data_IF_085875919020
#
_entry.id   IF_085875919020
#
_cell.length_a   1.000
_cell.length_b   1.000
_cell.length_c   1.000
_cell.angle_alpha   90.00
_cell.angle_beta   90.00
_cell.angle_gamma   90.00
#
_symmetry.space_group_name_H-M   'P 1'
#
loop_
_entity.id
_entity.type
_entity.pdbx_description
1 polymer ?
#
# COMPACT_ATOMS: atom_id res chain seq x y z
N UNK A 1 -18.15 9.77 -75.68
CA UNK A 1 -17.13 8.72 -75.18
C UNK A 1 -16.21 9.78 -73.51
N UNK A 2 -16.12 8.54 -72.94
CA UNK A 2 -15.69 9.68 -71.29
C UNK A 2 -14.12 9.82 -71.70
N UNK A 3 -14.28 10.46 -70.29
CA UNK A 3 -13.58 10.55 -69.51
C UNK A 3 -12.92 11.38 -68.43
N UNK A 4 -13.70 10.91 -67.38
CA UNK A 4 -13.44 12.31 -66.16
C UNK A 4 -12.33 11.64 -64.98
N UNK A 5 -11.42 12.23 -64.85
CA UNK A 5 -10.03 12.31 -64.22
C UNK A 5 -10.21 12.95 -62.92
N UNK A 6 -10.96 12.24 -61.93
CA UNK A 6 -11.03 12.99 -60.28
C UNK A 6 -9.47 12.82 -59.89
N UNK A 7 -8.73 14.07 -59.61
CA UNK A 7 -7.49 14.28 -58.90
C UNK A 7 -7.65 13.58 -57.51
N UNK A 8 -7.30 12.70 -57.06
CA UNK A 8 -7.08 12.09 -55.69
C UNK A 8 -5.75 13.06 -54.56
N UNK A 9 -6.64 13.83 -53.57
CA UNK A 9 -6.11 14.97 -52.55
C UNK A 9 -4.59 13.08 -52.02
N UNK A 10 -3.82 13.73 -52.31
CA UNK A 10 -2.58 13.29 -51.58
C UNK A 10 -2.97 13.56 -50.07
N UNK A 11 -3.13 12.07 -49.50
CA UNK A 11 -3.19 11.74 -47.87
C UNK A 11 -1.66 12.15 -47.46
N UNK A 12 -1.75 12.99 -46.39
CA UNK A 12 -0.08 13.06 -45.76
C UNK A 12 -0.28 11.97 -45.32
N UNK A 13 1.06 11.71 -44.62
CA UNK A 13 1.38 10.60 -44.07
C UNK A 13 1.71 10.66 -42.50
N UNK A 14 0.40 10.61 -41.46
CA UNK A 14 -0.01 10.69 -39.73
C UNK A 14 1.34 10.09 -39.63
N UNK A 15 1.92 10.85 -39.01
CA UNK A 15 3.41 10.43 -38.51
C UNK A 15 2.88 9.65 -37.39
N UNK A 16 3.34 8.76 -36.95
CA UNK A 16 2.94 7.30 -36.20
C UNK A 16 3.53 7.99 -34.60
N UNK A 17 3.12 9.05 -34.05
CA UNK A 17 3.26 9.36 -32.31
C UNK A 17 2.89 7.81 -31.56
N UNK A 18 4.16 7.05 -31.78
CA UNK A 18 3.85 6.12 -30.86
C UNK A 18 4.54 6.84 -29.66
N UNK A 19 3.81 7.11 -28.53
CA UNK A 19 4.73 7.46 -27.28
C UNK A 19 6.11 6.95 -26.99
N UNK A 20 7.55 7.58 -26.68
CA UNK A 20 8.55 7.28 -27.12
C UNK A 20 8.46 6.33 -25.65
N UNK A 21 8.96 4.81 -26.15
CA UNK A 21 9.21 3.70 -25.91
C UNK A 21 10.27 3.16 -24.00
N UNK A 22 10.06 4.65 -23.46
CA UNK A 22 10.62 5.03 -22.12
C UNK A 22 10.95 3.24 -21.54
N UNK A 23 11.91 3.22 -21.91
CA UNK A 23 12.85 1.94 -20.96
C UNK A 23 12.71 1.95 -19.31
N UNK A 24 11.77 2.17 -18.59
CA UNK A 24 11.90 2.53 -17.16
C UNK A 24 12.75 1.33 -16.47
N UNK A 25 13.70 1.00 -15.86
CA UNK A 25 14.76 0.38 -14.90
C UNK A 25 13.10 0.75 -14.12
N UNK A 26 12.64 -0.90 -13.50
CA UNK A 26 12.23 -0.86 -12.41
C UNK A 26 13.12 -0.47 -10.99
N UNK A 27 12.46 0.15 -9.87
CA UNK A 27 13.41 0.29 -8.88
C UNK A 27 12.80 -0.79 -8.02
N UNK A 28 14.16 -1.00 -7.33
CA UNK A 28 13.78 -2.59 -6.12
C UNK A 28 13.95 -1.55 -4.80
N UNK A 29 12.19 -1.26 -4.16
CA UNK A 29 11.83 -1.71 -2.74
C UNK A 29 12.41 -2.44 -1.90
N UNK A 30 12.90 -1.93 -0.50
CA UNK A 30 13.57 -2.73 0.12
C UNK A 30 13.01 -2.54 1.24
N UNK A 31 12.44 -3.43 2.07
CA UNK A 31 11.42 -3.54 3.31
C UNK A 31 10.92 -4.46 3.64
N UNK A 32 10.04 -5.45 3.12
CA UNK A 32 9.60 -6.51 3.28
C UNK A 32 11.24 -7.41 3.80
N UNK A 33 10.93 -8.30 4.62
CA UNK A 33 11.84 -9.55 5.13
C UNK A 33 11.20 -10.86 4.11
N UNK A 34 9.98 -10.81 4.17
CA UNK A 34 9.87 -11.64 2.97
C UNK A 34 8.27 -11.40 1.98
N UNK A 35 8.22 -12.44 0.88
CA UNK A 35 7.47 -11.78 0.01
C UNK A 35 6.07 -10.71 -0.05
N UNK A 36 6.00 -10.03 -0.86
CA UNK A 36 5.12 -9.04 -0.64
C UNK A 36 3.58 -9.76 -1.25
N UNK A 37 2.57 -9.08 -0.88
CA UNK A 37 1.53 -10.23 -1.04
C UNK A 37 0.84 -9.08 -2.03
N UNK A 38 0.45 -7.46 -1.30
CA UNK A 38 -0.51 -6.84 -1.69
C UNK A 38 -0.04 -5.23 -1.92
N UNK A 39 -0.16 -4.54 -2.71
CA UNK A 39 -0.20 -3.17 -2.73
C UNK A 39 -1.22 -1.96 -2.98
N UNK A 40 -1.06 -0.93 -2.31
CA UNK A 40 -1.77 -0.07 -2.70
C UNK A 40 -1.65 1.51 -2.78
N UNK A 41 -2.22 2.39 -4.17
CA UNK A 41 -2.12 3.64 -3.86
C UNK A 41 -2.12 4.44 -3.48
N UNK A 42 -2.15 5.55 -2.78
CA UNK A 42 -2.71 6.66 -1.88
C UNK A 42 -3.03 7.33 -3.26
N UNK A 43 -4.41 7.75 -2.78
CA UNK A 43 -5.52 8.64 -3.53
C UNK A 43 -4.88 10.67 -3.93
N UNK A 44 -4.78 10.76 -2.30
CA UNK A 44 -4.70 11.92 -1.72
C UNK A 44 -2.86 12.17 -2.42
N UNK A 45 -2.11 11.48 -2.40
CA UNK A 45 -0.84 11.43 -2.53
C UNK A 45 -0.12 10.07 -3.38
N UNK A 46 -0.26 10.30 -4.58
CA UNK A 46 -0.03 9.33 -5.54
C UNK A 46 1.53 9.11 -5.82
N UNK A 47 2.28 9.76 -5.03
CA UNK A 47 3.84 9.26 -5.00
C UNK A 47 3.88 8.68 -3.50
N UNK A 48 3.18 7.79 -2.86
CA UNK A 48 2.64 7.11 -1.63
C UNK A 48 2.54 5.65 -2.33
N UNK A 49 2.95 5.20 -1.74
CA UNK A 49 2.68 3.22 -1.95
C UNK A 49 2.86 2.63 -0.88
N UNK A 50 1.93 2.24 -0.27
CA UNK A 50 2.10 1.20 0.75
C UNK A 50 2.17 -0.36 0.18
N UNK A 51 2.81 -1.07 0.58
CA UNK A 51 3.25 -2.85 0.70
C UNK A 51 2.80 -3.27 1.80
N UNK A 52 2.56 -4.91 1.89
CA UNK A 52 2.52 -5.72 2.81
C UNK A 52 2.68 -6.99 2.23
N UNK A 53 3.43 -7.83 2.90
CA UNK A 53 4.13 -9.34 3.07
C UNK A 53 3.38 -9.91 3.87
N UNK A 54 3.82 -11.58 4.04
CA UNK A 54 4.06 -12.54 4.57
C UNK A 54 4.64 -12.30 5.62
N UNK A 55 5.28 -11.29 6.15
CA UNK A 55 6.33 -11.06 7.35
C UNK A 55 5.37 -10.44 8.28
N UNK A 56 3.86 -10.08 8.21
CA UNK A 56 2.67 -9.57 8.92
C UNK A 56 3.54 -8.37 8.86
N UNK A 57 4.75 -7.35 8.18
CA UNK A 57 4.81 -6.04 7.94
C UNK A 57 4.25 -5.06 6.57
N UNK A 58 3.52 -3.89 7.05
CA UNK A 58 3.16 -2.81 5.87
C UNK A 58 4.21 -2.09 5.85
N UNK A 59 4.38 -1.85 4.76
CA UNK A 59 5.71 -0.60 4.58
C UNK A 59 5.24 0.35 3.56
N UNK A 60 5.40 1.50 3.74
CA UNK A 60 4.81 2.68 3.54
C UNK A 60 6.14 3.62 2.47
N UNK A 61 6.42 3.83 1.39
CA UNK A 61 7.02 4.13 0.56
C UNK A 61 6.51 5.80 -0.04
N UNK A 62 7.90 6.87 -0.50
CA UNK A 62 7.54 7.30 -0.97
C UNK A 62 8.57 6.84 -2.57
N UNK A 63 7.55 7.24 -3.59
CA UNK A 63 8.65 6.78 -4.99
C UNK A 63 9.40 8.62 -5.64
N UNK A 64 9.60 9.21 -4.49
CA UNK A 64 10.65 10.31 -4.38
C UNK A 64 11.74 9.95 -3.81
N UNK A 65 11.80 9.35 -2.60
CA UNK A 65 12.62 8.93 -1.69
C UNK A 65 13.33 7.37 -2.08
N UNK A 66 14.70 7.15 -1.28
CA UNK A 66 15.78 5.99 -1.68
C UNK A 66 14.51 4.70 -1.53
N UNK A 67 14.61 3.46 -2.04
CA UNK A 67 14.35 1.97 -2.17
C UNK A 67 14.27 1.68 -0.83
N UNK A 68 13.84 2.88 0.24
CA UNK A 68 13.36 2.07 1.61
C UNK A 68 11.93 2.81 2.10
N UNK A 69 11.77 1.90 2.88
CA UNK A 69 9.92 2.31 3.77
C UNK A 69 10.80 3.37 4.32
N UNK A 70 9.99 4.93 4.13
CA UNK A 70 9.94 5.66 5.28
C UNK A 70 9.03 5.59 6.41
N UNK A 71 8.08 4.56 6.66
CA UNK A 71 7.52 3.98 7.76
C UNK A 71 7.45 2.76 7.35
N UNK A 72 7.99 1.63 8.44
CA UNK A 72 7.82 0.50 8.65
C UNK A 72 6.42 -0.22 9.90
N UNK A 73 5.65 -1.03 9.77
CA UNK A 73 4.64 -1.06 10.62
C UNK A 73 4.51 -2.78 10.81
N UNK A 74 5.27 -2.95 12.10
CA UNK A 74 4.72 -4.44 12.57
C UNK A 74 3.50 -4.51 12.92
N UNK A 75 2.25 -5.38 11.57
CA UNK A 75 1.19 -5.03 12.63
C UNK A 75 0.72 -6.47 12.99
N UNK A 76 1.53 -7.82 12.79
CA UNK A 76 0.70 -8.62 12.97
C UNK A 76 2.13 -10.05 12.75
N UNK A 77 2.02 -11.49 13.02
CA UNK A 77 2.99 -12.63 13.51
C UNK A 77 2.83 -12.99 12.14
N UNK A 78 1.28 -12.85 11.73
CA UNK A 78 0.52 -13.29 10.75
C UNK A 78 0.43 -12.89 9.38
N UNK A 79 0.20 -13.63 7.97
CA UNK A 79 0.88 -13.15 7.02
C UNK A 79 -0.56 -11.87 6.39
N UNK A 80 0.08 -11.05 5.91
CA UNK A 80 -0.97 -10.00 5.56
C UNK A 80 -1.24 -10.08 4.08
N UNK A 81 -2.93 -10.58 3.78
CA UNK A 81 -3.12 -10.92 2.56
C UNK A 81 -3.63 -9.75 1.20
N UNK A 82 -4.31 -8.61 2.61
CA UNK A 82 -5.06 -7.41 1.54
C UNK A 82 -4.99 -6.09 2.73
N UNK A 83 -5.02 -5.34 1.62
CA UNK A 83 -4.90 -3.82 2.78
C UNK A 83 -5.92 -2.80 1.91
N UNK A 84 -6.24 -2.07 2.67
CA UNK A 84 -7.09 -1.00 2.23
C UNK A 84 -6.83 0.63 2.62
N UNK A 85 -7.22 1.67 2.37
CA UNK A 85 -7.16 3.19 2.92
C UNK A 85 -8.82 2.68 3.07
N UNK A 86 -9.26 4.05 4.16
CA UNK A 86 -10.77 4.08 4.58
C UNK A 86 -10.82 5.36 3.69
N UNK A 87 -12.46 5.18 3.06
CA UNK A 87 -12.43 6.21 1.88
C UNK A 87 -12.63 7.47 2.47
N UNK A 88 -12.32 8.51 1.99
CA UNK A 88 -11.97 10.07 2.58
C UNK A 88 -11.31 10.13 3.74
N UNK A 89 -10.77 9.07 4.21
CA UNK A 89 -9.72 9.42 5.59
C UNK A 89 -8.33 8.28 4.88
N UNK A 90 -7.34 8.07 4.41
CA UNK A 90 -6.59 7.59 4.24
C UNK A 90 -5.37 7.43 5.24
N UNK A 91 -5.20 8.59 6.26
CA UNK A 91 -4.49 8.12 7.44
C UNK A 91 -5.24 6.70 8.81
N UNK A 92 -6.17 6.14 8.31
CA UNK A 92 -7.00 4.72 8.53
C UNK A 92 -6.25 4.00 7.50
N UNK A 93 -5.92 2.66 7.85
CA UNK A 93 -5.57 1.03 6.85
C UNK A 93 -6.25 0.50 8.00
N UNK A 94 -7.09 -0.32 6.68
CA UNK A 94 -7.49 -1.78 7.08
C UNK A 94 -6.33 -3.08 6.45
N UNK A 95 -6.13 -3.63 7.39
CA UNK A 95 -5.37 -4.57 7.09
C UNK A 95 -6.12 -5.85 7.70
N UNK A 96 -6.13 -7.05 6.57
CA UNK A 96 -6.24 -8.44 6.75
C UNK A 96 -5.07 -9.84 7.07
N UNK A 97 -5.11 -9.93 8.46
CA UNK A 97 -4.68 -10.92 8.43
C UNK A 97 -5.03 -12.05 9.72
N UNK A 98 -4.86 -13.31 8.88
CA UNK A 98 -5.31 -14.63 8.79
C UNK A 98 -6.61 -14.13 9.09
N UNK A 99 -7.71 -14.54 10.08
CA UNK A 99 -8.97 -14.23 10.48
C UNK A 99 -9.59 -12.98 10.73
N UNK A 100 -8.83 -12.12 11.33
CA UNK A 100 -9.03 -10.57 11.50
C UNK A 100 -9.10 -9.66 10.50
N UNK A 101 -9.69 -8.74 10.68
CA UNK A 101 -9.38 -7.25 10.13
C UNK A 101 -9.17 -6.33 11.34
N UNK A 102 -7.95 -5.49 10.95
CA UNK A 102 -7.49 -4.75 11.83
C UNK A 102 -7.10 -3.37 10.93
N UNK A 103 -7.70 -2.58 12.10
CA UNK A 103 -7.76 -1.27 11.74
C UNK A 103 -7.10 -0.25 12.41
N UNK A 104 -5.33 0.64 11.68
CA UNK A 104 -4.99 1.65 12.40
C UNK A 104 -4.96 2.84 11.66
N UNK A 105 -4.64 3.56 12.62
CA UNK A 105 -4.02 5.28 12.15
C UNK A 105 -2.84 4.96 12.34
N UNK A 106 -2.20 5.36 10.70
CA UNK A 106 -0.87 5.38 10.58
C UNK A 106 -0.03 6.87 11.29
N UNK A 107 -0.75 8.09 11.77
CA UNK A 107 -0.06 9.16 12.79
C UNK A 107 -0.73 8.30 13.86
N UNK A 108 -1.09 8.12 14.51
CA UNK A 108 -1.11 6.79 15.85
C UNK A 108 0.29 6.16 16.19
N UNK A 109 1.44 6.53 15.45
CA UNK A 109 2.60 6.38 15.89
C UNK A 109 2.45 5.52 17.76
N UNK A 110 1.86 4.46 18.56
CA UNK A 110 2.11 4.55 19.89
C UNK A 110 3.32 4.93 20.37
N UNK A 111 3.14 6.09 20.94
CA UNK A 111 4.60 6.11 22.09
C UNK A 111 4.46 5.46 23.19
N UNK A 112 5.24 4.27 23.11
CA UNK A 112 5.88 3.81 24.82
C UNK A 112 6.28 4.62 25.49
N UNK A 113 5.62 5.51 25.92
CA UNK A 113 6.02 6.43 27.30
C UNK A 113 6.33 5.18 28.06
N UNK A 114 6.94 4.55 28.24
CA UNK A 114 8.15 3.67 29.50
C UNK A 114 8.27 5.07 30.24
N UNK A 115 7.63 5.06 31.78
CA UNK A 115 8.18 5.97 32.46
C UNK A 115 9.75 5.29 32.80
N UNK A 116 10.91 5.88 32.92
CA UNK A 116 12.60 5.80 32.91
C UNK A 116 12.19 5.52 34.14
N UNK A 117 12.76 4.38 34.77
CA UNK A 117 13.17 3.67 35.22
C UNK A 117 14.23 3.81 35.55
N UNK A 118 14.94 4.78 36.07
CA UNK A 118 16.25 4.96 36.06
C UNK A 118 17.30 3.80 36.47
N UNK A 119 17.93 3.55 35.15
CA UNK A 119 19.20 2.86 35.23
C UNK A 119 19.94 3.20 33.52
N UNK A 120 21.01 3.66 33.47
CA UNK A 120 21.91 3.93 32.36
C UNK A 120 22.53 3.03 31.54
N UNK A 121 21.93 2.57 30.61
CA UNK A 121 22.50 2.10 29.41
C UNK A 121 22.46 2.44 28.46
N UNK A 122 23.16 2.68 26.78
CA UNK A 122 22.51 2.98 25.94
C UNK A 122 22.19 1.78 24.87
N UNK A 123 20.84 1.08 24.89
CA UNK A 123 19.59 0.29 24.50
C UNK A 123 18.72 1.43 23.83
N UNK A 124 18.44 2.67 23.50
CA UNK A 124 17.90 3.76 22.79
C UNK A 124 18.53 2.97 21.76
N UNK A 125 17.62 2.74 20.46
CA UNK A 125 16.14 2.97 19.90
C UNK A 125 15.38 1.61 19.33
N UNK A 126 15.03 0.32 20.29
CA UNK A 126 14.55 -0.70 19.69
C UNK A 126 13.24 -0.92 20.52
N UNK A 127 13.14 0.44 20.82
CA UNK A 127 11.08 -0.07 21.51
C UNK A 127 10.48 -0.11 20.45
N UNK A 128 10.34 -1.54 20.03
CA UNK A 128 9.23 -1.69 19.43
C UNK A 128 7.89 -1.01 19.45
N UNK A 129 7.89 0.00 18.75
CA UNK A 129 6.37 0.67 18.53
C UNK A 129 5.53 -0.40 18.30
N UNK A 130 4.87 -1.27 19.31
CA UNK A 130 3.70 -2.28 18.87
C UNK A 130 2.40 -1.12 18.30
N UNK A 131 2.26 -1.25 17.09
CA UNK A 131 0.99 -0.80 16.50
C UNK A 131 -0.12 -1.48 16.95
N UNK A 132 -0.69 -0.55 17.69
CA UNK A 132 -2.45 -0.81 18.45
C UNK A 132 -3.27 -0.92 17.43
N UNK A 133 -4.02 -1.65 17.02
CA UNK A 133 -5.15 -1.42 16.30
C UNK A 133 -6.12 -0.76 16.85
N UNK A 134 -7.04 0.14 16.11
CA UNK A 134 -8.15 1.02 16.23
C UNK A 134 -9.08 0.08 16.83
N UNK A 135 -9.33 -1.16 15.72
CA UNK A 135 -10.71 -1.78 15.24
C UNK A 135 -10.24 -2.93 14.82
N UNK A 136 -10.42 -3.99 15.76
CA UNK A 136 -10.56 -5.48 15.24
C UNK A 136 -11.32 -6.18 14.77
N UNK A 137 -12.09 -6.43 13.45
CA UNK A 137 -12.97 -7.24 13.32
C UNK A 137 -12.59 -8.87 12.99
N UNK A 138 -13.53 -9.40 13.56
CA UNK A 138 -12.65 -10.85 12.87
C UNK A 138 -13.83 -12.05 12.11
N UNK A 139 -13.59 -12.58 11.37
CA UNK A 139 -14.17 -13.58 10.50
C UNK A 139 -14.98 -14.65 10.96
N UNK A 140 -15.75 -14.38 11.88
CA UNK A 140 -16.98 -15.70 12.22
C UNK A 140 -17.73 -16.07 10.70
N UNK A 141 -16.58 -17.46 10.32
CA UNK A 141 -18.06 -18.35 9.27
C UNK A 141 -19.39 -18.12 9.62
N UNK A 142 -19.31 -18.86 10.79
CA UNK A 142 -21.17 -18.90 11.43
C UNK A 142 -22.05 -17.96 11.47
N UNK A 143 -21.76 -17.01 11.86
CA UNK A 143 -22.59 -15.95 11.73
C UNK A 143 -23.07 -15.37 10.29
N UNK A 144 -22.19 -15.23 9.12
CA UNK A 144 -22.49 -14.44 7.84
C UNK A 144 -23.80 -15.07 7.17
N UNK A 145 -24.19 -16.58 7.73
CA UNK A 145 -25.52 -16.87 6.87
C UNK A 145 -26.51 -16.23 7.33
N UNK A 146 -26.49 -16.10 8.25
CA UNK A 146 -28.17 -15.32 8.71
C UNK A 146 -27.94 -14.00 8.37
N UNK A 147 -28.50 -13.66 7.10
CA UNK A 147 -28.91 -12.95 6.38
C UNK A 147 -30.59 -13.01 6.72
N UNK A 148 -30.88 -12.58 7.69
CA UNK A 148 -32.58 -12.49 8.12
C UNK A 148 -33.21 -12.08 7.06
N UNK A 149 -33.88 -12.51 6.13
CA UNK A 149 -35.00 -12.23 5.00
C UNK A 149 -36.20 -12.07 6.01
N UNK A 150 -35.81 -10.91 6.09
CA UNK A 150 -37.38 -10.25 6.50
C UNK A 150 -38.60 -9.92 4.68
#
# INVERSE_FOLDING_TARGET
MASAAAAAAAAEPAHNLQPPKVKMKARRLKGHKDSANCCIASSQNPRLIVTSGEDGRVCWFDLRCNDEPQLAMDVSEEPILSLCFKSGNEDNIYVSSGKEIKCFDVRLRAPEITFIALSIFISRIYAATKWEPLENYNYNKEEINKVDTR
#
